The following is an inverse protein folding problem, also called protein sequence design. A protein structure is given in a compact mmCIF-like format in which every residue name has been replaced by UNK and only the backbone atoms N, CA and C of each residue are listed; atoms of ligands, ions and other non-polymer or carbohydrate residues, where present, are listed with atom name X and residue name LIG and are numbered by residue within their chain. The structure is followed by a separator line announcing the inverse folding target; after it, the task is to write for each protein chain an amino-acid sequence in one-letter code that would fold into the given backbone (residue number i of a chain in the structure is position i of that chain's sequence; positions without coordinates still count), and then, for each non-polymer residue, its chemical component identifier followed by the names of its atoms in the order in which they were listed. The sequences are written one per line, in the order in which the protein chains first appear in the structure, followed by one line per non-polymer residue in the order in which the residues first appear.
data_IF_847616806548
#
_entry.id   IF_847616806548
#
_cell.length_a   1.000
_cell.length_b   1.000
_cell.length_c   1.000
_cell.angle_alpha   90.00
_cell.angle_beta   90.00
_cell.angle_gamma   90.00
#
_symmetry.space_group_name_H-M   'P 1'
#
loop_
_entity.id
_entity.type
_entity.pdbx_description
1 polymer ?
#
# COMPACT_ATOMS: atom_id res chain seq x y z
N UNK A 1 -4.50 -1.97 -8.47
CA UNK A 1 -5.16 -2.17 -7.25
C UNK A 1 -4.89 -3.59 -6.96
N UNK A 2 -4.86 -3.78 -5.55
CA UNK A 2 -4.71 -5.35 -4.46
C UNK A 2 -6.67 -6.22 -5.14
N UNK A 3 -6.56 -7.06 -4.83
CA UNK A 3 -7.95 -8.07 -4.74
C UNK A 3 -8.44 -8.24 -3.40
N UNK A 4 -7.47 -7.41 -2.60
CA UNK A 4 -8.83 -7.70 -1.25
C UNK A 4 -10.58 -7.44 -1.07
N UNK A 5 -11.03 -8.02 0.17
CA UNK A 5 -12.70 -8.28 -0.39
C UNK A 5 -13.04 -6.65 0.22
N UNK A 6 -12.40 -5.52 0.94
CA UNK A 6 -12.13 -4.70 1.71
C UNK A 6 -12.36 -3.60 0.31
N UNK A 7 -11.36 -2.48 0.87
CA UNK A 7 -11.58 -1.37 0.43
C UNK A 7 -10.75 -1.31 -1.11
N UNK A 8 -9.92 -2.58 -1.29
CA UNK A 8 -9.29 -2.61 -2.44
C UNK A 8 -11.01 -2.95 -3.82
N UNK A 9 -12.23 -4.08 -3.00
CA UNK A 9 -13.19 -4.57 -3.86
C UNK A 9 -14.18 -2.78 -4.00
N UNK A 10 -14.12 -2.07 -3.24
CA UNK A 10 -14.65 -1.28 -3.24
C UNK A 10 -14.01 0.18 -4.10
N UNK A 11 -12.77 0.28 -4.43
CA UNK A 11 -12.10 0.71 -5.29
C UNK A 11 -12.25 0.42 -6.79
N UNK A 12 -12.05 -0.82 -7.09
CA UNK A 12 -12.58 -1.94 -8.56
C UNK A 12 -14.08 -1.80 -8.62
N UNK A 13 -15.18 -1.44 -7.92
CA UNK A 13 -16.43 -1.37 -7.91
C UNK A 13 -16.55 0.34 -8.73
N UNK A 14 -15.91 1.41 -8.08
CA UNK A 14 -16.01 2.63 -8.30
C UNK A 14 -15.38 2.99 -9.66
N UNK A 15 -14.39 2.35 -9.49
CA UNK A 15 -13.18 2.34 -11.10
C UNK A 15 -14.16 1.47 -12.73
N UNK A 16 -14.63 0.70 -12.27
CA UNK A 16 -15.70 0.28 -12.90
C UNK A 16 -16.81 1.18 -13.27
N UNK A 17 -17.17 1.52 -12.63
CA UNK A 17 -18.68 2.75 -12.86
C UNK A 17 -18.18 4.06 -13.62
N UNK A 18 -16.65 4.16 -12.85
CA UNK A 18 -16.07 5.21 -14.11
C UNK A 18 -15.49 5.30 -15.11
N UNK A 19 -16.05 3.92 -15.56
CA UNK A 19 -14.78 3.43 -17.24
C UNK A 19 -13.12 3.99 -16.80
N UNK A 20 -12.58 3.68 -15.72
CA UNK A 20 -11.40 3.83 -15.38
C UNK A 20 -10.47 2.38 -15.72
N UNK A 21 -9.25 2.57 -16.05
CA UNK A 21 -8.90 1.49 -16.63
C UNK A 21 -8.27 0.97 -15.35
N UNK A 22 -7.83 -0.13 -15.07
CA UNK A 22 -7.45 -1.01 -13.70
C UNK A 22 -6.83 -2.00 -14.20
N UNK A 23 -5.19 -1.94 -13.56
CA UNK A 23 -4.69 -2.95 -13.36
C UNK A 23 -4.54 -4.00 -12.54
N UNK A 24 -5.56 -4.95 -12.15
CA UNK A 24 -5.58 -5.85 -11.35
C UNK A 24 -4.69 -6.87 -10.28
N UNK A 25 -4.41 -6.81 -9.48
CA UNK A 25 -2.72 -7.97 -8.24
C UNK A 25 -3.41 -8.91 -7.68
N UNK A 26 -3.56 -9.99 -8.08
CA UNK A 26 -4.33 -11.15 -7.18
C UNK A 26 -2.83 -11.95 -6.96
N UNK A 27 -3.47 -12.57 -5.73
CA UNK A 27 -2.61 -13.59 -5.09
C UNK A 27 -2.37 -15.10 -5.75
N UNK A 28 -1.22 -15.23 -5.60
CA UNK A 28 -0.81 -16.50 -6.82
C UNK A 28 -1.12 -17.41 -5.77
N UNK A 29 -1.88 -18.40 -5.88
CA UNK A 29 -2.56 -19.74 -5.06
C UNK A 29 -1.23 -20.56 -4.55
N UNK A 30 -0.38 -20.32 -5.25
CA UNK A 30 0.68 -21.51 -5.30
C UNK A 30 1.95 -21.23 -3.82
N UNK A 31 1.88 -19.94 -3.86
CA UNK A 31 2.53 -19.51 -2.14
C UNK A 31 1.97 -19.71 -1.08
N UNK A 32 3.14 -20.03 -0.07
CA UNK A 32 2.13 -20.05 1.42
C UNK A 32 1.69 -18.58 1.68
N UNK A 33 0.73 -19.13 2.32
CA UNK A 33 -0.56 -18.19 2.68
C UNK A 33 0.05 -17.09 3.57
N UNK A 34 1.16 -16.75 4.09
CA UNK A 34 1.92 -15.58 4.82
C UNK A 34 2.17 -14.72 3.50
N UNK A 35 2.84 -15.49 2.27
CA UNK A 35 3.73 -14.73 1.15
C UNK A 35 2.62 -14.55 0.34
N UNK A 36 1.68 -14.84 -0.10
CA UNK A 36 0.95 -14.82 -1.04
C UNK A 36 0.51 -13.21 -1.53
N UNK A 37 -0.02 -12.56 0.14
CA UNK A 37 -0.40 -11.30 -0.08
C UNK A 37 0.95 -10.11 0.26
N UNK A 38 2.30 -10.27 0.47
CA UNK A 38 2.84 -9.60 0.52
C UNK A 38 3.80 -9.67 -1.04
N UNK A 39 3.84 -10.66 -1.50
CA UNK A 39 4.32 -11.21 -2.91
C UNK A 39 3.48 -10.22 -3.90
N UNK A 40 2.03 -10.17 -4.04
CA UNK A 40 1.07 -9.22 -4.53
C UNK A 40 0.87 -7.89 -4.39
N UNK A 41 1.15 -7.27 -3.28
CA UNK A 41 1.18 -5.81 -2.83
C UNK A 41 2.81 -5.55 -3.66
N UNK A 42 4.20 -6.61 -3.54
CA UNK A 42 5.07 -5.83 -3.66
C UNK A 42 4.85 -5.99 -5.77
N UNK A 43 4.55 -7.01 -6.14
CA UNK A 43 4.25 -6.75 -7.78
C UNK A 43 3.30 -5.29 -8.27
N UNK A 44 2.19 -5.11 -7.32
CA UNK A 44 1.70 -3.67 -7.40
C UNK A 44 2.71 -2.52 -7.01
N UNK A 45 3.47 -2.37 -6.17
CA UNK A 45 4.25 -1.70 -5.64
C UNK A 45 5.64 -1.38 -6.89
N UNK A 46 5.98 -2.71 -7.15
CA UNK A 46 7.28 -2.52 -7.99
C UNK A 46 6.58 -2.27 -9.66
N UNK A 47 5.16 -1.93 -10.20
CA UNK A 47 4.67 -1.38 -11.31
C UNK A 47 4.59 0.09 -10.76
N UNK A 48 4.25 0.40 -9.66
CA UNK A 48 4.04 1.60 -9.48
C UNK A 48 5.30 2.78 -9.55
N UNK A 49 6.34 1.69 -9.19
CA UNK A 49 7.32 2.24 -9.06
C UNK A 49 8.17 2.31 -10.51
N UNK A 50 7.63 1.72 -11.05
CA UNK A 50 8.47 2.15 -12.89
C UNK A 50 7.49 2.65 -13.77
N UNK A 51 5.84 3.12 -13.65
CA UNK A 51 5.19 3.51 -14.35
C UNK A 51 5.43 5.09 -13.80
N UNK A 52 5.91 5.45 -12.26
CA UNK A 52 6.10 6.54 -12.01
C UNK A 52 4.89 7.03 -11.09
N UNK A 53 4.41 6.08 -10.71
CA UNK A 53 2.93 6.47 -10.13
C UNK A 53 2.81 6.70 -8.61
N UNK A 54 2.06 6.74 -8.35
CA UNK A 54 1.52 7.05 -6.82
C UNK A 54 1.04 6.49 -5.70
N UNK A 55 1.23 5.98 -4.54
CA UNK A 55 0.70 4.80 -3.68
C UNK A 55 -0.08 5.86 -3.11
N UNK A 56 -1.40 5.65 -2.94
CA UNK A 56 -3.01 5.89 -1.43
C UNK A 56 -2.96 5.02 -0.82
N UNK A 57 -2.99 5.05 0.20
CA UNK A 57 -3.05 4.02 1.68
C UNK A 57 -3.67 4.66 2.67
N UNK A 58 -4.57 3.53 2.74
CA UNK A 58 -5.62 3.83 4.17
C UNK A 58 -5.60 2.93 5.05
N UNK A 59 -3.98 3.49 6.25
CA UNK A 59 -3.87 2.69 7.37
C UNK A 59 -4.77 2.74 7.89
N UNK A 60 -5.78 1.61 9.04
CA UNK A 60 -6.26 1.84 9.74
C UNK A 60 -6.02 1.36 11.43
N UNK A 61 -4.59 1.45 11.14
CA UNK A 61 -3.98 1.07 12.59
C UNK A 61 -2.75 1.73 12.95
N UNK A 62 -2.07 1.92 14.00
CA UNK A 62 -0.58 2.64 13.94
C UNK A 62 0.58 1.87 13.22
N UNK A 63 1.55 2.89 12.94
CA UNK A 63 2.75 1.80 12.29
C UNK A 63 3.18 1.33 12.93
N UNK A 64 4.06 -0.48 12.73
CA UNK A 64 4.59 -0.60 13.41
C UNK A 64 5.86 -0.38 13.83
N UNK A 65 6.55 -0.72 15.26
CA UNK A 65 7.31 0.62 15.66
C UNK A 65 8.93 0.81 15.11
N UNK A 66 9.11 -0.68 14.56
CA UNK A 66 10.40 -1.13 13.88
C UNK A 66 10.22 -1.67 12.18
N UNK A 67 9.49 -0.43 11.96
CA UNK A 67 8.99 -0.35 10.33
C UNK A 67 10.04 0.84 10.20
N UNK A 68 10.63 -0.01 8.73
CA UNK A 68 11.74 0.66 8.06
C UNK A 68 11.32 0.52 6.68
N UNK A 69 10.76 1.81 5.75
CA UNK A 69 11.34 1.87 4.34
C UNK A 69 12.43 0.71 3.56
N UNK A 70 12.22 -0.02 2.86
CA UNK A 70 13.14 -0.76 1.80
C UNK A 70 12.62 -1.34 0.69
N UNK A 71 13.98 -1.68 -0.48
CA UNK A 71 13.33 -1.93 -1.51
C UNK A 71 13.21 -3.44 -1.61
N UNK A 72 13.22 -4.36 -0.26
CA UNK A 72 12.06 -5.23 -0.44
C UNK A 72 11.46 -5.72 0.96
N UNK A 73 10.33 -6.36 0.99
CA UNK A 73 9.18 -6.57 1.54
C UNK A 73 9.96 -6.27 3.24
N UNK A 74 9.84 -5.09 3.81
CA UNK A 74 9.92 -4.82 5.09
C UNK A 74 9.45 -5.87 6.37
N UNK A 75 11.02 -6.25 7.05
CA UNK A 75 10.43 -7.54 7.81
C UNK A 75 9.98 -6.51 8.89
N UNK A 76 10.12 -5.15 9.16
CA UNK A 76 9.30 -4.66 10.66
C UNK A 76 7.59 -4.44 10.27
N UNK A 77 6.96 -5.12 8.62
CA UNK A 77 5.73 -4.84 8.70
C UNK A 77 5.09 -5.59 10.02
N UNK A 78 5.37 -6.72 10.40
CA UNK A 78 4.72 -7.49 11.55
C UNK A 78 3.57 -7.97 11.03
N UNK A 79 3.38 -8.58 10.24
CA UNK A 79 1.94 -9.09 9.83
C UNK A 79 0.90 -8.00 9.58
N UNK A 80 1.17 -6.45 9.65
CA UNK A 80 0.27 -5.79 8.66
C UNK A 80 0.75 -5.47 7.06
N UNK A 81 0.08 -5.58 6.27
CA UNK A 81 0.04 -5.57 4.84
C UNK A 81 0.07 -4.16 4.40
N UNK A 82 -0.73 -3.44 4.59
CA UNK A 82 -0.99 -1.78 4.64
C UNK A 82 0.33 -0.85 4.88
N UNK A 83 0.84 -1.49 6.31
CA UNK A 83 2.29 -0.54 6.48
C UNK A 83 3.23 -1.86 5.22
N UNK A 84 3.29 -2.40 5.48
CA UNK A 84 4.56 -2.91 4.85
C UNK A 84 4.67 -2.77 3.29
N UNK A 85 3.27 -2.49 2.60
CA UNK A 85 2.97 -1.71 1.71
C UNK A 85 3.64 -0.49 0.96
N UNK A 86 3.19 0.03 2.45
CA UNK A 86 3.77 1.61 2.48
C UNK A 86 5.30 1.76 2.17
N UNK A 87 5.95 0.80 3.56
CA UNK A 87 7.39 1.15 3.39
C UNK A 87 8.47 0.21 2.56
N UNK A 88 7.44 -0.19 1.54
CA UNK A 88 7.63 -1.02 0.31
C UNK A 88 8.22 0.34 -0.55
N UNK A 89 7.13 0.85 -0.90
CA UNK A 89 6.96 2.30 -1.94
C UNK A 89 7.51 3.00 -1.40
N UNK A 90 7.29 3.67 -0.35
CA UNK A 90 9.00 4.70 0.17
C UNK A 90 10.35 4.10 -0.28
N UNK A 91 10.75 2.78 0.03
CA UNK A 91 11.98 2.08 -0.02
C UNK A 91 12.07 2.27 -1.03
N UNK A 92 11.45 2.12 -2.38
CA UNK A 92 11.22 2.21 -4.16
C UNK A 92 11.24 3.25 -3.91
N UNK A 93 11.37 4.62 -3.15
CA UNK A 93 10.74 6.17 -4.09
C UNK A 93 9.80 6.50 -4.56
N UNK A 94 8.49 5.66 -4.25
CA UNK A 94 7.32 6.13 -4.55
C UNK A 94 6.91 6.69 -3.61
N UNK A 95 5.89 8.01 -4.00
CA UNK A 95 5.24 8.67 -3.27
C UNK A 95 4.34 8.38 -2.80
N UNK A 96 3.53 8.79 -1.51
CA UNK A 96 2.92 8.00 -0.38
C UNK A 96 2.14 9.21 -0.45
N UNK A 97 0.37 8.88 -0.83
CA UNK A 97 -0.36 9.40 -0.08
C UNK A 97 -1.41 9.04 1.13
N UNK A 98 -1.06 9.26 2.40
CA UNK A 98 -1.93 8.71 3.31
C UNK A 98 -3.28 9.00 3.54
N UNK A 99 -4.19 8.47 3.77
CA UNK A 99 -5.82 8.56 4.42
C UNK A 99 -5.69 7.89 5.63
N UNK A 100 -5.39 8.11 6.63
CA UNK A 100 -5.13 7.55 7.82
C UNK A 100 -7.24 7.42 8.54
N UNK A 101 -7.79 6.27 8.78
CA UNK A 101 -8.77 6.16 9.07
C UNK A 101 -8.80 5.95 10.74
N UNK A 102 -7.37 6.19 11.17
CA UNK A 102 -7.25 6.23 13.22
C UNK A 102 -6.48 7.45 13.43
N UNK A 103 -6.23 7.98 14.58
CA UNK A 103 -5.30 9.23 14.71
C UNK A 103 -4.24 8.04 15.02
N UNK A 104 -3.09 8.25 14.78
CA UNK A 104 -2.24 7.72 15.28
C UNK A 104 -0.92 8.45 15.05
N UNK A 105 0.41 8.32 15.90
CA UNK A 105 1.67 9.04 15.57
C UNK A 105 2.28 8.26 13.97
N UNK A 106 2.39 9.53 13.09
CA UNK A 106 3.39 8.90 11.90
C UNK A 106 4.83 8.61 12.19
N UNK A 107 5.07 7.62 11.60
CA UNK A 107 6.91 7.21 11.25
C UNK A 107 7.76 8.22 10.72
N UNK A 108 8.98 8.67 11.39
CA UNK A 108 9.60 9.76 11.27
C UNK A 108 10.00 9.73 9.90
N UNK A 109 10.18 8.50 9.14
CA UNK A 109 10.15 8.60 7.55
C UNK A 109 9.02 8.97 6.84
N UNK A 110 8.39 9.08 6.98
CA UNK A 110 6.80 9.43 6.41
C UNK A 110 6.91 10.92 5.89
N UNK A 111 7.36 11.51 5.07
CA UNK A 111 7.05 12.88 4.94
C UNK A 111 5.40 12.77 4.76
N UNK A 112 4.98 13.85 5.73
CA UNK A 112 3.37 13.79 5.31
C UNK A 112 3.50 15.14 5.24
N UNK A 113 2.62 15.32 3.98
CA UNK A 113 2.00 16.46 3.12
C UNK A 113 0.72 16.64 3.52
N UNK A 114 0.19 17.80 4.73
CA UNK A 114 -1.09 18.32 4.88
C UNK A 114 -1.61 18.91 3.74
N UNK A 115 -2.80 18.29 2.93
CA UNK A 115 -3.34 19.19 1.93
C UNK A 115 -4.33 19.90 3.09
N UNK A 116 -4.06 21.21 2.94
CA UNK A 116 -5.04 22.35 3.29
C UNK A 116 -6.26 22.56 2.75
N UNK A 117 -7.55 22.29 2.80
CA UNK A 117 -9.04 22.57 2.26
C UNK A 117 -8.47 23.96 2.18
N UNK A 118 -8.84 24.88 0.86
CA UNK A 118 -8.80 26.42 1.00
C UNK A 118 -10.02 26.60 0.78
#
# INVERSE_FOLDING_TARGET
MGDASGLDALAWTVAQKNTVLIDLYQVHNQLPIRARYAERSTRMVKALAANGGILHAWPNKACPPNLCPSRRWPKGANGSGTWGTIGLAVGLGVPVVLHPLVNSAWPRWLQVKQLTLI
#
